data_IF_365475832715
#
_entry.id   IF_365475832715
#
_cell.length_a   1.000
_cell.length_b   1.000
_cell.length_c   1.000
_cell.angle_alpha   90.00
_cell.angle_beta   90.00
_cell.angle_gamma   90.00
#
_symmetry.space_group_name_H-M   'P 1'
#
loop_
_entity.id
_entity.type
_entity.pdbx_description
1 polymer ?
#
# COMPACT_ATOMS: atom_id res chain seq x y z
N UNK A 1 -3.19 -34.31 1.56
CA UNK A 1 -4.73 -34.08 0.79
C UNK A 1 -3.87 -32.29 0.85
N UNK A 2 -3.84 -31.68 -0.24
CA UNK A 2 -4.23 -30.35 0.01
C UNK A 2 -5.05 -29.44 0.03
N UNK A 3 -5.38 -29.19 0.84
CA UNK A 3 -6.41 -27.99 1.59
C UNK A 3 -6.43 -27.11 0.62
N UNK A 4 -7.06 -26.84 -0.37
CA UNK A 4 -7.49 -25.71 -1.53
C UNK A 4 -8.14 -24.63 -0.21
N UNK A 5 -6.98 -23.37 -0.67
CA UNK A 5 -7.48 -22.51 0.27
C UNK A 5 -8.14 -21.17 -0.80
N UNK A 6 -9.55 -21.12 -0.26
CA UNK A 6 -10.02 -19.74 -1.02
C UNK A 6 -9.24 -18.49 -0.43
N UNK A 7 -8.53 -17.76 -1.37
CA UNK A 7 -8.16 -16.52 -1.12
C UNK A 7 -8.68 -15.24 -1.09
N UNK A 8 -9.79 -15.37 -1.05
CA UNK A 8 -10.93 -14.07 -1.40
C UNK A 8 -11.78 -14.35 0.03
N UNK A 9 -12.55 -15.54 0.31
CA UNK A 9 -12.60 -15.96 1.23
C UNK A 9 -11.61 -15.65 2.39
N UNK A 10 -10.41 -16.02 3.16
CA UNK A 10 -9.96 -15.43 3.63
C UNK A 10 -8.94 -14.02 3.91
N UNK A 11 -9.23 -13.62 2.80
CA UNK A 11 -8.87 -12.39 2.98
C UNK A 11 -10.32 -11.27 3.81
N UNK A 12 -11.67 -11.66 2.90
CA UNK A 12 -12.44 -10.90 3.26
C UNK A 12 -13.11 -11.24 5.17
N UNK A 13 -12.33 -12.80 5.36
CA UNK A 13 -12.33 -12.41 6.81
C UNK A 13 -11.57 -12.17 7.91
N UNK A 14 -10.42 -11.37 7.37
CA UNK A 14 -9.20 -11.01 7.59
C UNK A 14 -10.08 -9.13 8.62
N UNK A 15 -10.10 -9.24 9.77
CA UNK A 15 -10.14 -7.90 10.04
C UNK A 15 -9.06 -6.84 9.85
N UNK A 16 -8.00 -7.08 9.88
CA UNK A 16 -6.93 -6.42 9.72
C UNK A 16 -5.87 -7.21 8.29
N UNK A 17 -4.90 -6.41 8.52
CA UNK A 17 -4.31 -6.60 7.01
C UNK A 17 -2.93 -7.31 7.71
N UNK A 18 -2.06 -8.32 6.57
CA UNK A 18 -1.17 -8.80 7.37
C UNK A 18 -0.21 -7.94 7.89
N UNK A 19 0.75 -8.59 8.95
CA UNK A 19 1.78 -7.72 9.66
C UNK A 19 2.81 -6.87 8.83
N UNK A 20 2.93 -7.83 7.75
CA UNK A 20 3.73 -6.87 7.01
C UNK A 20 3.15 -5.82 5.61
N UNK A 21 1.95 -5.90 6.04
CA UNK A 21 1.35 -4.38 5.05
C UNK A 21 1.23 -3.55 6.27
N UNK A 22 1.64 -3.58 7.81
CA UNK A 22 1.30 -2.84 8.79
C UNK A 22 2.88 -2.87 9.31
N UNK A 23 3.24 -0.91 9.15
CA UNK A 23 4.35 -0.45 10.19
C UNK A 23 3.65 0.26 11.23
N UNK A 24 4.47 0.63 11.94
CA UNK A 24 4.16 1.96 13.29
C UNK A 24 5.25 3.00 12.69
N UNK A 25 4.93 4.35 12.93
CA UNK A 25 5.80 5.44 12.62
C UNK A 25 6.73 5.85 14.03
N UNK A 26 7.49 6.64 14.52
CA UNK A 26 8.35 6.62 15.42
C UNK A 26 7.36 7.03 16.92
N UNK A 27 5.56 7.33 17.05
CA UNK A 27 4.83 7.49 18.04
C UNK A 27 4.03 6.11 18.24
N UNK A 28 4.44 4.88 17.48
CA UNK A 28 3.60 3.75 17.61
C UNK A 28 1.93 3.87 17.04
N UNK A 29 1.93 4.81 16.10
CA UNK A 29 0.97 4.81 15.39
C UNK A 29 0.73 3.90 13.87
N UNK A 30 0.06 3.29 13.78
CA UNK A 30 -0.37 1.74 12.91
C UNK A 30 0.21 3.01 11.73
N UNK A 31 0.90 2.55 10.25
CA UNK A 31 0.29 2.93 9.13
C UNK A 31 0.34 1.60 8.26
N UNK A 32 -1.02 1.78 7.58
CA UNK A 32 -1.01 0.68 6.50
C UNK A 32 -0.87 0.64 4.93
N UNK A 33 -0.20 -0.52 3.98
CA UNK A 33 0.17 -0.56 2.75
C UNK A 33 -0.93 -0.23 2.00
N UNK A 34 -1.64 0.45 0.97
CA UNK A 34 -2.68 0.45 0.76
C UNK A 34 -1.97 0.67 -0.68
N UNK A 35 -2.91 -0.17 -2.17
CA UNK A 35 -2.73 -0.58 -3.55
C UNK A 35 -3.01 0.84 -4.26
N UNK A 36 -2.53 1.19 -4.90
CA UNK A 36 -2.39 2.43 -6.25
C UNK A 36 -2.74 2.01 -7.66
N UNK A 37 -3.72 1.87 -8.74
CA UNK A 37 -3.40 1.65 -9.84
C UNK A 37 -3.73 3.21 -10.38
N UNK A 38 -3.05 3.51 -11.49
CA UNK A 38 -3.34 4.58 -12.83
C UNK A 38 -3.50 4.09 -13.77
N UNK A 39 -3.87 4.11 -14.58
CA UNK A 39 -3.72 4.02 -16.23
C UNK A 39 -2.89 4.89 -17.04
N UNK A 40 -1.75 4.22 -17.55
CA UNK A 40 -0.89 4.96 -18.80
C UNK A 40 -0.99 4.09 -19.91
N UNK A 41 -2.28 5.37 -21.07
CA UNK A 41 -2.41 4.42 -22.48
C UNK A 41 -2.91 3.33 -22.70
N UNK A 42 -2.86 2.49 -23.03
CA UNK A 42 -3.46 1.06 -23.13
C UNK A 42 -3.39 0.23 -21.77
N UNK A 43 -2.63 0.66 -20.93
CA UNK A 43 -2.01 -0.44 -19.79
C UNK A 43 -2.43 0.43 -18.42
N UNK A 44 -2.56 -0.36 -17.72
CA UNK A 44 -2.97 -0.24 -15.80
C UNK A 44 -1.24 -0.41 -15.03
N UNK A 45 -1.26 0.36 -14.14
CA UNK A 45 -0.10 0.48 -13.55
C UNK A 45 -0.50 0.29 -11.92
N UNK A 46 0.03 -0.43 -11.86
CA UNK A 46 0.07 -0.14 -10.03
C UNK A 46 1.11 -0.05 -8.80
N UNK A 47 0.92 0.85 -7.98
CA UNK A 47 2.08 1.35 -7.04
C UNK A 47 1.36 0.92 -5.96
N UNK A 48 2.59 0.84 -4.57
CA UNK A 48 2.05 0.72 -2.97
C UNK A 48 2.23 2.51 -2.74
N UNK A 49 1.96 2.81 -1.56
CA UNK A 49 1.38 3.44 -0.35
C UNK A 49 1.07 3.31 0.75
N UNK A 50 2.21 4.22 1.77
CA UNK A 50 1.72 4.16 3.15
C UNK A 50 0.76 4.94 3.74
N UNK A 51 -0.09 4.71 4.21
CA UNK A 51 -0.93 5.82 5.03
C UNK A 51 -1.49 4.80 6.33
N UNK A 52 -2.27 6.04 7.20
CA UNK A 52 -3.03 5.61 8.73
C UNK A 52 -4.14 5.27 8.31
N UNK A 53 -4.98 5.84 7.12
CA UNK A 53 -5.95 5.36 6.78
C UNK A 53 -6.62 5.60 5.72
N UNK A 54 -7.89 5.52 5.10
CA UNK A 54 -8.30 5.38 3.81
C UNK A 54 -8.09 6.64 3.45
N UNK A 55 -8.85 7.81 4.69
CA UNK A 55 -8.98 9.41 4.29
C UNK A 55 -7.42 9.84 3.74
N UNK A 56 -6.40 9.41 4.71
CA UNK A 56 -5.06 10.21 4.59
C UNK A 56 -4.53 9.12 2.86
N UNK A 57 -4.61 8.26 2.86
CA UNK A 57 -4.76 7.82 1.59
C UNK A 57 -5.23 8.42 0.37
N UNK A 58 -6.25 8.51 0.08
CA UNK A 58 -6.84 9.66 -0.45
C UNK A 58 -6.05 11.08 -0.68
N UNK A 59 -6.07 11.28 0.71
CA UNK A 59 -5.82 12.82 0.54
C UNK A 59 -4.14 12.50 0.03
N UNK A 60 -3.19 11.79 0.21
CA UNK A 60 -1.78 11.59 -0.62
C UNK A 60 -1.74 11.77 -2.01
N UNK A 61 -3.02 10.20 -2.45
CA UNK A 61 -3.40 10.61 -4.03
C UNK A 61 -3.86 12.05 -4.69
N UNK A 62 -4.45 11.92 -3.95
CA UNK A 62 -4.74 13.78 -4.78
C UNK A 62 -3.66 14.58 -4.57
N UNK A 63 -2.83 14.19 -3.44
CA UNK A 63 -1.27 15.09 -4.03
C UNK A 63 -0.21 15.01 -5.31
N UNK A 64 -0.13 13.45 -5.24
CA UNK A 64 0.54 13.08 -6.13
C UNK A 64 -0.76 13.54 -7.56
N UNK A 65 -1.48 13.34 -7.83
CA UNK A 65 -1.89 14.26 -9.17
C UNK A 65 -1.82 15.27 -9.15
N UNK A 66 -1.64 15.98 -8.71
CA UNK A 66 -0.83 17.57 -8.92
C UNK A 66 0.80 17.96 -8.52
N UNK A 67 1.46 16.94 -7.77
CA UNK A 67 2.95 17.64 -7.51
C UNK A 67 3.71 16.46 -7.62
N UNK A 68 3.10 15.03 -8.05
CA UNK A 68 4.19 14.27 -8.20
C UNK A 68 4.90 14.42 -9.15
N UNK A 69 6.22 14.06 -7.95
CA UNK A 69 7.92 14.02 -9.20
C UNK A 69 8.49 12.84 -8.82
N UNK A 70 9.32 12.54 -9.98
CA UNK A 70 10.35 11.66 -10.32
C UNK A 70 12.20 12.33 -9.44
N UNK A 71 12.40 11.64 -8.01
CA UNK A 71 13.03 11.91 -7.60
C UNK A 71 14.54 11.33 -7.39
N UNK A 72 14.75 10.09 -8.38
CA UNK A 72 15.70 8.95 -8.53
C UNK A 72 14.98 7.64 -8.47
N UNK A 73 16.05 6.50 -8.15
CA UNK A 73 15.90 5.57 -7.74
C UNK A 73 16.52 5.15 -6.74
N UNK A 74 16.16 3.87 -5.82
CA UNK A 74 16.52 3.05 -4.78
C UNK A 74 17.88 2.72 -5.07
N UNK A 75 18.56 2.79 -3.95
CA UNK A 75 19.96 2.26 -3.94
C UNK A 75 19.75 0.79 -3.09
N UNK A 76 18.62 0.88 -2.21
CA UNK A 76 19.10 0.07 -0.82
C UNK A 76 18.28 0.42 0.17
N UNK A 77 17.81 -0.57 1.14
CA UNK A 77 16.77 -0.59 2.22
C UNK A 77 17.54 -0.89 3.49
N UNK A 78 18.10 0.06 4.56
CA UNK A 78 18.01 -0.01 5.92
C UNK A 78 16.96 -1.32 6.25
N UNK A 79 17.57 -1.98 7.11
CA UNK A 79 16.72 -2.20 8.02
C UNK A 79 17.03 -1.71 9.76
N UNK A 80 15.53 -1.76 10.47
CA UNK A 80 15.90 -0.35 11.47
C UNK A 80 16.14 -1.86 12.50
#
# INVERSE_FOLDING_TARGET
MSEIIDLNERRNAAEQPDAEFVRKDEYGRPLYCFVLSFDMGDKQYGTELWAYDRTDAEAKVAAMRESLRLDGQLFGVLPA
#
